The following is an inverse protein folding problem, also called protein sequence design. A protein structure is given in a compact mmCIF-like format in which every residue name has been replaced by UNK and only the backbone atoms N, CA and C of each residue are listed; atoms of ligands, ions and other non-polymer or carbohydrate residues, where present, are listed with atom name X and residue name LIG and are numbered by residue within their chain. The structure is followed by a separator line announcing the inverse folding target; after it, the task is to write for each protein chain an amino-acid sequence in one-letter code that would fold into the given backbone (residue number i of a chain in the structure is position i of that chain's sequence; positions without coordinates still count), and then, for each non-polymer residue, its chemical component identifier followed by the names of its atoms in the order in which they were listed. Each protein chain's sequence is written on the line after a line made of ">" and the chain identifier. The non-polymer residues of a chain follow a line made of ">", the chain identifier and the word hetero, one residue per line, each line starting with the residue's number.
data_IF_178207168432
#
_entry.id   IF_178207168432
#
_cell.length_a   1.000
_cell.length_b   1.000
_cell.length_c   1.000
_cell.angle_alpha   90.00
_cell.angle_beta   90.00
_cell.angle_gamma   90.00
#
_symmetry.space_group_name_H-M   'P 1'
#
loop_
_entity.id
_entity.type
_entity.pdbx_description
1 polymer ?
#
# COMPACT_ATOMS: atom_id res chain seq x y z
N UNK A 1 -14.17 -4.17 -23.88
CA UNK A 1 -13.54 -2.93 -24.83
C UNK A 1 -15.15 -1.86 -25.18
N UNK A 2 -14.64 -0.96 -25.09
CA UNK A 2 -15.63 -0.11 -25.69
C UNK A 2 -16.82 0.25 -24.75
N UNK A 3 -16.50 -0.15 -23.30
CA UNK A 3 -18.40 0.01 -22.43
C UNK A 3 -17.57 1.03 -21.38
N UNK A 4 -18.36 1.71 -21.47
CA UNK A 4 -18.07 2.76 -19.99
C UNK A 4 -18.48 1.92 -18.98
N UNK A 5 -17.04 1.89 -17.84
CA UNK A 5 -17.25 0.90 -16.52
C UNK A 5 -17.04 2.70 -15.54
N UNK A 6 -17.60 2.61 -14.34
CA UNK A 6 -16.95 2.65 -13.21
C UNK A 6 -16.24 2.54 -12.40
N UNK A 7 -15.13 3.49 -11.70
CA UNK A 7 -14.28 3.33 -10.91
C UNK A 7 -14.75 3.79 -9.52
N UNK A 8 -14.48 2.79 -8.63
CA UNK A 8 -14.84 4.11 -7.51
C UNK A 8 -12.96 3.84 -6.77
N UNK A 9 -12.60 5.02 -6.93
CA UNK A 9 -11.25 4.90 -5.93
C UNK A 9 -11.24 5.81 -4.71
N UNK A 10 -10.79 4.62 -3.35
CA UNK A 10 -10.86 4.83 -2.31
C UNK A 10 -9.48 5.06 -1.95
N UNK A 11 -8.90 5.81 -1.27
CA UNK A 11 -7.91 6.11 -0.74
C UNK A 11 -8.00 5.53 1.04
N UNK A 12 -7.10 4.34 1.42
CA UNK A 12 -7.45 3.82 2.67
C UNK A 12 -6.09 3.98 3.19
N UNK A 13 -5.08 4.74 2.75
CA UNK A 13 -3.86 5.02 3.23
C UNK A 13 -3.99 6.73 4.05
N UNK A 14 -2.97 6.67 5.20
CA UNK A 14 -2.48 8.50 5.01
C UNK A 14 -2.26 9.34 4.35
N UNK A 15 -1.42 8.87 3.55
CA UNK A 15 -0.77 9.23 2.34
C UNK A 15 -1.51 9.70 1.39
N UNK A 16 -1.34 10.97 0.74
CA UNK A 16 -2.37 11.37 -0.32
C UNK A 16 -2.25 10.34 -1.56
N UNK A 17 -3.39 10.56 -2.60
CA UNK A 17 -2.89 9.16 -3.22
C UNK A 17 -3.77 9.60 -4.78
N UNK A 18 -3.19 10.03 -6.05
CA UNK A 18 -4.04 10.15 -7.50
C UNK A 18 -3.86 9.17 -7.86
N UNK A 19 -4.81 9.02 -8.74
CA UNK A 19 -5.07 7.69 -9.90
C UNK A 19 -5.06 7.71 -11.76
N UNK A 20 -3.89 7.92 -12.47
CA UNK A 20 -4.02 8.02 -13.75
C UNK A 20 -4.00 6.49 -14.28
N UNK A 21 -5.18 6.79 -15.76
CA UNK A 21 -4.65 5.39 -16.56
C UNK A 21 -4.41 6.19 -17.65
N UNK A 22 -3.22 5.17 -18.06
CA UNK A 22 -2.73 5.77 -18.96
C UNK A 22 -2.57 4.46 -20.73
N UNK A 23 -2.36 5.20 -21.68
CA UNK A 23 -2.01 4.82 -23.23
C UNK A 23 -1.31 3.58 -22.60
N UNK A 24 -0.76 2.17 -23.27
CA UNK A 24 -0.16 0.95 -23.50
C UNK A 24 1.42 1.58 -23.66
N UNK A 25 2.60 1.53 -22.94
CA UNK A 25 3.58 1.73 -22.96
C UNK A 25 4.18 3.21 -22.66
N UNK A 26 2.91 3.76 -21.88
CA UNK A 26 4.05 5.22 -21.64
C UNK A 26 3.67 4.92 -20.09
N UNK A 27 3.58 4.01 -19.25
CA UNK A 27 3.74 4.25 -17.79
C UNK A 27 5.06 4.82 -17.25
N UNK A 28 5.95 4.28 -17.58
CA UNK A 28 7.71 4.87 -17.12
C UNK A 28 7.50 6.51 -17.57
N UNK A 29 7.50 6.72 -19.02
CA UNK A 29 7.46 7.97 -19.64
C UNK A 29 6.35 9.28 -18.56
N UNK A 30 5.24 8.69 -18.13
CA UNK A 30 4.09 9.22 -17.52
C UNK A 30 4.93 9.60 -15.98
N UNK A 31 5.52 8.56 -15.25
CA UNK A 31 5.44 8.34 -14.15
C UNK A 31 7.08 9.36 -13.96
N UNK A 32 7.88 9.18 -14.88
CA UNK A 32 8.96 10.04 -15.01
C UNK A 32 8.92 11.98 -15.41
N UNK A 33 7.66 11.80 -15.70
CA UNK A 33 7.18 13.57 -16.11
C UNK A 33 6.89 13.69 -14.99
N UNK A 34 5.71 13.11 -14.20
CA UNK A 34 5.01 13.25 -12.90
C UNK A 34 6.19 13.96 -11.76
N UNK A 35 7.41 13.04 -11.41
CA UNK A 35 8.11 13.28 -10.66
C UNK A 35 9.05 14.77 -11.18
N UNK A 36 9.54 14.82 -12.16
CA UNK A 36 10.28 15.91 -12.75
C UNK A 36 9.24 17.37 -12.26
N UNK A 37 7.84 17.35 -12.32
CA UNK A 37 7.79 18.32 -12.48
C UNK A 37 6.48 18.49 -10.59
N UNK A 38 6.90 17.29 -10.20
CA UNK A 38 6.37 17.48 -8.29
C UNK A 38 6.45 18.61 -7.66
N UNK A 39 7.42 19.56 -8.56
CA UNK A 39 7.56 20.53 -7.11
C UNK A 39 7.57 22.01 -8.24
N UNK A 40 6.63 21.76 -9.19
CA UNK A 40 6.25 23.38 -10.29
C UNK A 40 5.13 24.02 -8.55
N UNK A 41 5.25 24.97 -9.49
CA UNK A 41 3.79 25.82 -8.73
C UNK A 41 2.35 25.46 -8.92
N UNK A 42 2.34 24.93 -9.95
CA UNK A 42 0.97 24.41 -10.03
C UNK A 42 0.92 23.06 -9.78
N UNK A 43 1.42 22.35 -9.26
CA UNK A 43 1.69 20.91 -9.31
C UNK A 43 0.25 20.55 -8.46
N UNK A 44 0.34 20.97 -7.33
CA UNK A 44 -0.32 20.40 -6.26
C UNK A 44 -2.02 21.10 -6.90
N UNK A 45 -2.42 22.12 -8.00
CA UNK A 45 -3.14 22.54 -8.18
C UNK A 45 -3.95 21.58 -9.35
N UNK A 46 -3.23 21.08 -10.27
CA UNK A 46 -3.40 19.60 -10.77
C UNK A 46 -3.50 18.15 -10.45
N UNK A 47 -3.27 18.58 -9.03
CA UNK A 47 -3.72 17.21 -8.38
C UNK A 47 -2.03 16.35 -8.56
N UNK A 48 -0.99 16.58 -8.62
CA UNK A 48 -0.14 16.52 -9.60
C UNK A 48 0.07 15.15 -10.90
N UNK A 49 -1.17 15.73 -11.02
CA UNK A 49 -1.40 14.75 -12.53
C UNK A 49 -0.43 15.92 -13.48
N UNK A 50 0.69 15.17 -14.22
CA UNK A 50 1.57 15.14 -15.38
C UNK A 50 0.86 15.92 -16.48
N UNK A 51 0.84 16.88 -16.94
CA UNK A 51 0.35 17.27 -18.52
C UNK A 51 1.00 16.45 -19.25
N UNK A 52 0.03 15.43 -20.11
CA UNK A 52 0.56 14.41 -21.06
C UNK A 52 -0.91 13.96 -21.68
N UNK A 53 -0.39 13.69 -23.01
CA UNK A 53 -1.77 13.03 -24.25
C UNK A 53 -1.92 11.83 -24.01
N UNK A 54 -0.66 11.25 -22.90
CA UNK A 54 -0.91 9.68 -22.31
C UNK A 54 -1.69 9.25 -21.71
N UNK A 55 -2.06 10.31 -20.68
CA UNK A 55 -3.41 10.56 -19.73
C UNK A 55 -4.78 9.54 -20.30
N UNK A 56 -5.52 8.73 -19.88
CA UNK A 56 -7.10 8.52 -20.77
C UNK A 56 -7.90 9.22 -19.80
N UNK A 57 -7.73 8.89 -18.00
CA UNK A 57 -8.51 9.22 -17.50
C UNK A 57 -7.30 9.85 -15.62
N UNK A 58 -7.86 10.37 -15.04
CA UNK A 58 -6.86 11.26 -13.59
C UNK A 58 -8.27 11.09 -12.54
N UNK A 59 -7.76 10.98 -11.55
CA UNK A 59 -8.19 11.18 -10.35
C UNK A 59 -7.77 12.62 -9.85
N UNK A 60 -9.00 13.37 -8.56
CA UNK A 60 -8.40 14.23 -7.93
C UNK A 60 -7.39 13.64 -6.64
N UNK A 61 -6.75 14.65 -6.17
CA UNK A 61 -5.62 13.96 -5.07
C UNK A 61 -6.53 13.69 -4.08
N UNK A 62 -6.37 12.13 -3.48
CA UNK A 62 -7.76 11.70 -2.41
C UNK A 62 -6.38 11.99 -0.98
N UNK A 63 -7.16 12.46 0.21
CA UNK A 63 -6.94 12.12 1.32
C UNK A 63 -6.95 11.24 1.90
N UNK A 64 -6.45 10.69 2.87
CA UNK A 64 -6.82 9.19 3.25
C UNK A 64 -8.77 9.51 4.23
N UNK A 65 -9.12 8.24 3.60
CA UNK A 65 -10.66 8.39 3.98
C UNK A 65 -11.35 8.22 2.64
N UNK A 66 -10.85 9.62 1.93
CA UNK A 66 -11.28 9.98 0.79
C UNK A 66 -11.81 9.04 -0.64
N UNK A 67 -13.09 9.12 -0.98
CA UNK A 67 -13.34 8.34 -1.96
C UNK A 67 -13.64 9.58 -3.24
N UNK A 68 -13.41 8.91 -4.30
CA UNK A 68 -14.18 9.43 -6.15
C UNK A 68 -14.73 8.38 -6.86
N UNK A 69 -15.70 8.62 -7.41
CA UNK A 69 -16.33 7.56 -8.49
C UNK A 69 -15.46 8.41 -9.97
N UNK A 70 -15.37 7.52 -10.86
CA UNK A 70 -15.08 8.25 -12.04
C UNK A 70 -15.47 7.26 -13.13
N UNK A 71 -16.42 7.79 -14.60
CA UNK A 71 -16.99 6.67 -15.14
C UNK A 71 -15.75 7.21 -16.27
N UNK A 72 -15.20 6.14 -17.25
CA UNK A 72 -13.91 5.48 -18.08
C UNK A 72 -14.65 4.85 -18.95
N UNK A 73 -14.94 6.12 -20.10
CA UNK A 73 -14.97 5.40 -21.56
C UNK A 73 -13.57 4.27 -22.04
N UNK A 74 -13.54 3.40 -21.62
CA UNK A 74 -12.72 1.90 -21.98
C UNK A 74 -12.73 1.89 -23.62
N UNK A 75 -11.29 2.09 -23.96
CA UNK A 75 -11.10 2.36 -24.96
C UNK A 75 -11.59 0.84 -26.11
N UNK A 76 -12.23 0.97 -26.81
CA UNK A 76 -12.42 -0.03 -28.25
C UNK A 76 -11.21 -1.46 -28.28
N UNK A 77 -10.04 -0.75 -28.80
CA UNK A 77 -8.55 -1.50 -28.60
C UNK A 77 -8.85 -2.73 -27.49
N UNK A 78 -8.61 -3.78 -27.66
CA UNK A 78 -8.10 -4.60 -26.53
C UNK A 78 -6.67 -4.59 -26.22
N UNK A 79 -6.38 -4.26 -24.90
CA UNK A 79 -4.47 -4.15 -24.84
C UNK A 79 -4.76 -3.99 -22.93
N UNK A 80 -3.38 -4.00 -22.62
CA UNK A 80 -3.36 -3.24 -21.19
C UNK A 80 -3.01 -2.39 -21.00
N UNK A 81 -3.86 -1.77 -20.13
CA UNK A 81 -3.69 -0.34 -19.78
C UNK A 81 -3.05 -0.22 -18.52
N UNK A 82 -2.05 0.54 -18.57
CA UNK A 82 -1.43 0.53 -17.17
C UNK A 82 -2.31 1.76 -16.28
N UNK A 83 -2.13 1.35 -15.07
CA UNK A 83 -2.55 2.48 -14.25
C UNK A 83 -1.74 2.77 -13.34
N UNK A 84 -1.40 3.75 -12.67
CA UNK A 84 -0.56 4.98 -11.72
C UNK A 84 -0.89 5.64 -10.76
N UNK A 85 -0.43 5.67 -9.63
CA UNK A 85 -0.37 6.92 -8.73
C UNK A 85 0.75 7.80 -9.05
N UNK A 86 0.46 9.03 -9.98
CA UNK A 86 1.49 9.97 -9.86
C UNK A 86 1.76 11.50 -9.21
N UNK A 87 1.36 10.85 -7.82
CA UNK A 87 1.66 11.51 -6.59
C UNK A 87 3.09 11.26 -6.57
N UNK A 88 4.01 12.16 -6.13
CA UNK A 88 5.12 12.69 -5.62
C UNK A 88 6.12 11.32 -5.02
N UNK A 89 7.10 10.15 -6.46
CA UNK A 89 7.48 9.16 -5.57
C UNK A 89 7.30 8.33 -5.56
N UNK A 90 6.03 8.00 -5.83
CA UNK A 90 4.83 7.00 -5.82
C UNK A 90 4.70 5.67 -7.24
N UNK A 91 5.21 6.05 -8.53
CA UNK A 91 4.42 5.61 -9.66
C UNK A 91 5.49 4.69 -9.98
N UNK A 92 6.44 4.60 -8.96
CA UNK A 92 7.73 3.36 -9.14
C UNK A 92 7.03 1.99 -8.28
N UNK A 93 5.94 2.01 -7.62
CA UNK A 93 5.75 1.02 -6.51
C UNK A 93 3.75 1.24 -6.93
N UNK A 94 3.39 2.01 -6.99
CA UNK A 94 1.94 2.39 -7.03
C UNK A 94 1.34 2.22 -9.04
N UNK A 95 1.79 0.79 -8.91
CA UNK A 95 0.82 1.04 -10.46
C UNK A 95 0.28 -0.45 -10.60
N UNK A 96 -0.43 -0.67 -11.70
CA UNK A 96 -1.18 -1.99 -11.84
C UNK A 96 -1.70 -1.69 -13.36
N UNK A 97 -2.32 -3.05 -13.89
CA UNK A 97 -2.68 -3.28 -15.81
C UNK A 97 -4.11 -3.40 -14.91
N UNK A 98 -4.75 -2.38 -16.16
CA UNK A 98 -6.26 -2.47 -16.84
C UNK A 98 -6.11 -3.62 -17.64
N UNK A 99 -6.40 -4.45 -18.13
CA UNK A 99 -6.67 -5.49 -19.15
C UNK A 99 -8.38 -4.96 -19.75
N UNK A 100 -7.99 -5.07 -20.98
CA UNK A 100 -8.70 -4.34 -21.79
C UNK A 100 -9.33 -5.55 -22.68
N UNK A 101 -10.62 -6.95 -22.60
CA UNK A 101 -10.73 -7.65 -23.46
C UNK A 101 -12.08 -7.53 -24.32
N UNK A 102 -11.89 -8.20 -25.34
CA UNK A 102 -13.11 -8.31 -26.42
C UNK A 102 -14.31 -8.87 -25.50
N UNK A 103 -13.84 -9.60 -24.91
CA UNK A 103 -14.92 -10.59 -24.29
C UNK A 103 -14.90 -10.53 -22.79
N UNK A 104 -15.45 -10.47 -21.76
CA UNK A 104 -15.33 -10.36 -20.62
C UNK A 104 -15.61 -11.42 -19.70
N UNK A 105 -16.93 -11.73 -20.64
CA UNK A 105 -17.01 -13.24 -19.77
C UNK A 105 -16.26 -14.35 -19.75
N UNK A 106 -15.56 -14.18 -21.21
CA UNK A 106 -14.57 -15.95 -21.83
C UNK A 106 -13.27 -16.00 -21.03
N UNK A 107 -13.27 -14.47 -20.73
CA UNK A 107 -11.75 -13.71 -20.18
C UNK A 107 -12.29 -14.33 -18.43
N UNK A 108 -13.47 -14.01 -17.59
CA UNK A 108 -13.74 -14.46 -16.24
C UNK A 108 -13.87 -16.22 -16.19
N UNK A 109 -14.22 -16.25 -17.30
CA UNK A 109 -13.97 -18.32 -16.92
C UNK A 109 -12.79 -18.99 -17.03
N UNK A 110 -11.98 -18.43 -17.80
CA UNK A 110 -10.60 -19.15 -18.07
C UNK A 110 -9.30 -17.67 -18.42
N UNK A 111 -9.15 -17.34 -17.66
CA UNK A 111 -7.91 -16.16 -18.34
C UNK A 111 -6.66 -16.42 -18.95
N UNK A 112 -6.30 -17.63 -18.38
CA UNK A 112 -5.05 -18.04 -19.20
C UNK A 112 -5.09 -18.97 -20.24
N UNK A 113 -6.22 -19.91 -21.18
CA UNK A 113 -7.02 -19.82 -21.96
C UNK A 113 -7.17 -18.90 -22.94
N UNK A 114 -8.41 -17.96 -22.26
CA UNK A 114 -7.83 -16.68 -22.45
C UNK A 114 -7.19 -15.81 -23.84
N UNK A 115 -6.33 -15.91 -22.70
CA UNK A 115 -4.79 -14.55 -23.13
C UNK A 115 -3.82 -15.87 -24.10
N UNK A 116 -3.85 -17.34 -23.72
CA UNK A 116 -3.15 -17.51 -25.03
C UNK A 116 -3.81 -17.68 -26.39
N UNK A 117 -5.27 -17.57 -26.41
CA UNK A 117 -5.82 -17.48 -27.93
C UNK A 117 -5.99 -15.73 -28.49
N UNK A 118 -6.06 -14.90 -27.06
CA UNK A 118 -5.88 -13.30 -27.59
C UNK A 118 -4.63 -12.54 -26.66
N UNK A 119 -3.81 -12.66 -27.53
CA UNK A 119 -2.32 -12.44 -26.64
C UNK A 119 -2.93 -11.07 -26.40
N UNK A 120 -2.30 -10.45 -25.25
CA UNK A 120 -2.58 -8.89 -24.75
C UNK A 120 -0.95 -8.41 -24.11
N UNK A 121 0.04 -8.56 -25.33
CA UNK A 121 1.59 -7.66 -25.24
C UNK A 121 1.67 -7.03 -24.08
N UNK A 122 2.31 -7.11 -22.86
CA UNK A 122 2.68 -6.09 -21.90
C UNK A 122 3.75 -5.35 -22.40
N UNK A 123 3.42 -3.75 -22.71
CA UNK A 123 4.01 -2.90 -23.32
C UNK A 123 5.22 -1.96 -22.35
N UNK A 124 4.77 -2.31 -21.25
CA UNK A 124 5.22 -1.25 -20.13
C UNK A 124 6.25 -2.31 -18.91
N UNK A 125 7.29 -2.39 -19.25
CA UNK A 125 8.08 -3.06 -18.40
C UNK A 125 7.96 -3.20 -17.21
N UNK A 126 7.39 -2.00 -16.40
CA UNK A 126 6.95 -2.48 -14.71
C UNK A 126 5.92 -3.65 -15.08
N UNK A 127 4.73 -3.71 -15.70
CA UNK A 127 4.03 -4.45 -15.40
C UNK A 127 4.44 -5.83 -15.14
N UNK A 128 5.41 -6.51 -15.77
CA UNK A 128 6.07 -8.32 -15.96
C UNK A 128 6.22 -8.10 -14.50
N UNK A 129 6.12 -7.14 -13.37
CA UNK A 129 6.66 -7.60 -11.91
C UNK A 129 5.57 -7.42 -11.15
N UNK A 130 3.99 -7.26 -12.14
CA UNK A 130 2.61 -7.19 -11.30
C UNK A 130 2.13 -8.67 -10.98
N UNK A 131 3.18 -10.06 -11.13
CA UNK A 131 2.11 -11.43 -10.94
C UNK A 131 1.74 -12.09 -10.23
N UNK A 132 1.81 -10.96 -9.13
CA UNK A 132 1.10 -11.57 -7.64
C UNK A 132 0.30 -10.47 -7.04
N UNK A 133 -1.24 -10.18 -7.60
CA UNK A 133 -2.36 -9.40 -6.65
C UNK A 133 -3.66 -9.60 -6.15
N UNK A 134 -3.25 -10.82 -5.02
CA UNK A 134 -4.47 -10.86 -4.35
C UNK A 134 -4.82 -10.00 -3.34
N UNK A 135 -5.94 -9.24 -3.45
CA UNK A 135 -6.30 -8.95 -1.93
C UNK A 135 -6.88 -9.55 -0.89
N UNK A 136 -6.07 -10.03 -0.31
CA UNK A 136 -6.08 -10.93 0.94
C UNK A 136 -7.29 -10.21 1.88
N UNK A 137 -8.42 -11.18 2.57
CA UNK A 137 -9.66 -10.94 3.39
C UNK A 137 -8.49 -11.80 4.48
N UNK A 138 -9.29 -11.52 5.94
CA UNK A 138 -8.87 -11.68 7.01
C UNK A 138 -9.45 -13.49 7.37
N UNK A 139 -10.93 -13.43 6.75
CA UNK A 139 -11.57 -14.53 6.56
C UNK A 139 -10.87 -15.73 5.50
N UNK A 140 -9.97 -15.31 4.58
CA UNK A 140 -9.19 -16.19 3.73
C UNK A 140 -7.82 -17.16 4.81
N UNK A 141 -7.18 -16.24 5.43
CA UNK A 141 -6.22 -16.68 5.89
C UNK A 141 -5.94 -17.03 7.63
N UNK A 142 -7.22 -16.60 8.09
CA UNK A 142 -7.75 -16.77 10.12
C UNK A 142 -7.16 -18.47 10.33
N UNK A 143 -8.00 -19.21 9.33
CA UNK A 143 -8.07 -20.91 9.81
C UNK A 143 -6.48 -21.43 9.35
N UNK A 144 -5.86 -20.53 8.57
CA UNK A 144 -4.37 -21.01 8.20
C UNK A 144 -3.52 -20.80 9.57
N UNK A 145 -3.77 -19.66 10.57
CA UNK A 145 -2.84 -18.93 11.39
C UNK A 145 -3.46 -19.39 13.13
N UNK A 146 -4.59 -20.11 13.51
CA UNK A 146 -5.15 -20.86 14.28
C UNK A 146 -6.07 -22.31 14.61
N UNK A 147 -4.57 -23.14 14.65
CA UNK A 147 -3.48 -22.99 15.13
C UNK A 147 -2.68 -22.66 13.69
N UNK A 148 -1.61 -21.81 14.17
CA UNK A 148 -0.61 -21.63 13.36
C UNK A 148 0.32 -22.53 13.03
N UNK A 149 0.56 -23.54 11.75
CA UNK A 149 1.31 -24.92 11.73
C UNK A 149 2.94 -24.45 12.18
N UNK A 150 3.58 -25.33 12.41
CA UNK A 150 5.02 -25.37 12.37
C UNK A 150 6.05 -25.86 11.01
N UNK A 151 7.29 -25.99 11.32
CA UNK A 151 7.91 -26.16 9.97
C UNK A 151 7.73 -25.00 9.25
N UNK A 152 7.62 -23.73 9.47
CA UNK A 152 7.76 -22.56 8.78
C UNK A 152 9.06 -21.70 8.28
N UNK A 153 9.31 -21.51 7.68
CA UNK A 153 10.66 -21.26 7.00
C UNK A 153 11.41 -19.91 7.46
N UNK A 154 11.80 -20.06 8.35
CA UNK A 154 12.30 -19.04 9.20
C UNK A 154 13.35 -17.37 8.28
N UNK A 155 13.79 -18.27 7.40
CA UNK A 155 14.96 -17.32 6.49
C UNK A 155 14.07 -16.59 5.46
N UNK A 156 12.67 -17.48 4.83
CA UNK A 156 12.23 -16.98 4.17
C UNK A 156 11.03 -15.32 4.83
N UNK A 157 10.41 -15.67 6.26
CA UNK A 157 9.62 -14.99 7.36
C UNK A 157 10.57 -13.57 7.28
N UNK A 158 11.98 -13.76 7.74
CA UNK A 158 12.83 -12.84 7.85
C UNK A 158 13.17 -11.81 6.70
N UNK A 159 13.22 -12.51 5.26
CA UNK A 159 13.26 -11.71 4.11
C UNK A 159 12.26 -10.95 3.92
N UNK A 160 11.16 -11.73 4.17
CA UNK A 160 9.44 -11.25 3.73
C UNK A 160 9.38 -9.98 4.32
N UNK A 161 9.60 -9.66 5.47
CA UNK A 161 10.37 -8.44 6.78
C UNK A 161 10.35 -7.62 6.05
N UNK A 162 11.50 -7.38 5.38
CA UNK A 162 12.01 -6.32 4.48
C UNK A 162 11.40 -6.30 3.20
N UNK A 163 10.74 -7.13 2.73
CA UNK A 163 10.23 -7.02 0.94
C UNK A 163 8.88 -6.60 1.46
N UNK A 164 7.94 -7.10 1.98
CA UNK A 164 7.14 -6.39 2.52
C UNK A 164 7.00 -4.65 3.26
N UNK A 165 8.44 -4.25 3.44
CA UNK A 165 9.05 -2.68 3.93
C UNK A 165 8.65 -2.64 5.25
N UNK A 166 8.62 -3.80 6.10
CA UNK A 166 7.91 -3.89 7.27
C UNK A 166 8.91 -3.39 8.72
N UNK A 167 9.93 -3.38 7.96
CA UNK A 167 11.37 -2.69 8.55
C UNK A 167 11.42 -1.40 8.44
N UNK A 168 10.63 -0.61 7.80
CA UNK A 168 10.38 0.76 7.77
C UNK A 168 10.13 1.21 8.85
N UNK A 169 8.89 0.47 9.48
CA UNK A 169 8.27 1.37 10.69
C UNK A 169 8.15 0.63 11.84
N UNK A 170 8.82 -0.64 11.42
CA UNK A 170 8.20 -1.62 13.23
C UNK A 170 9.85 -2.10 13.27
N UNK A 171 10.69 -2.24 14.26
CA UNK A 171 11.60 -2.95 15.19
C UNK A 171 11.35 -4.46 15.44
N UNK A 172 12.29 -5.18 15.13
CA UNK A 172 12.38 -6.46 15.55
C UNK A 172 13.43 -6.98 15.91
N UNK A 173 14.02 -7.25 16.71
CA UNK A 173 15.65 -7.61 17.38
C UNK A 173 16.58 -6.40 17.34
N UNK A 174 16.06 -4.94 17.11
CA UNK A 174 17.13 -3.77 17.27
C UNK A 174 17.10 -3.63 15.31
N UNK A 175 16.47 -4.72 14.66
CA UNK A 175 16.62 -3.96 13.03
C UNK A 175 15.00 -3.56 13.01
N UNK A 176 15.23 -2.02 12.24
CA UNK A 176 13.88 -1.27 11.27
C UNK A 176 13.88 -0.05 12.60
N UNK A 177 12.93 0.54 12.38
CA UNK A 177 12.71 1.68 12.77
C UNK A 177 11.65 1.71 13.96
N UNK A 178 11.27 3.06 14.34
CA UNK A 178 10.03 2.78 15.83
C UNK A 178 8.81 4.18 15.21
N UNK A 179 8.75 3.92 13.87
CA UNK A 179 7.76 4.66 13.37
C UNK A 179 5.85 3.63 13.64
N UNK A 180 6.17 2.72 14.21
CA UNK A 180 4.88 1.12 14.73
C UNK A 180 5.66 0.96 16.03
N UNK A 181 4.53 -0.18 16.24
CA UNK A 181 5.07 -0.79 18.04
C UNK A 181 6.71 -1.61 17.24
N UNK A 182 6.83 -1.69 18.53
CA UNK A 182 8.46 -2.50 18.48
C UNK A 182 7.31 -4.09 18.74
N UNK A 183 8.17 -5.05 17.76
CA UNK A 183 6.90 -6.23 17.38
C UNK A 183 8.05 -7.19 18.67
N UNK A 184 9.27 -7.35 19.47
CA UNK A 184 9.88 -7.84 19.80
C UNK A 184 9.07 -7.31 21.35
N UNK A 185 8.15 -6.58 21.64
CA UNK A 185 7.82 -6.34 22.91
C UNK A 185 6.58 -5.75 23.02
N UNK A 186 5.60 -6.53 21.96
CA UNK A 186 3.96 -6.36 22.09
C UNK A 186 4.10 -7.22 23.73
N UNK A 187 2.45 -6.74 23.83
CA UNK A 187 1.88 -7.26 24.76
C UNK A 187 1.69 -8.96 24.49
N UNK A 188 1.88 -9.79 25.24
CA UNK A 188 1.42 -11.23 25.44
C UNK A 188 0.16 -11.59 24.50
N UNK A 189 -0.84 -11.00 24.61
CA UNK A 189 -1.78 -11.11 24.27
C UNK A 189 -2.14 -10.13 22.76
N UNK A 190 -1.28 -9.48 22.11
CA UNK A 190 -1.06 -9.12 20.91
C UNK A 190 -0.44 -9.82 20.00
N UNK A 191 0.70 -10.95 20.46
CA UNK A 191 1.46 -11.44 20.35
C UNK A 191 1.02 -12.91 19.78
N UNK A 192 0.05 -12.92 19.45
CA UNK A 192 -0.70 -14.01 18.82
C UNK A 192 -0.68 -14.04 16.82
N UNK A 193 -0.86 -14.98 16.58
CA UNK A 193 -1.18 -15.39 15.00
C UNK A 193 -2.11 -14.83 14.22
N UNK A 194 -3.20 -14.56 15.04
CA UNK A 194 -4.39 -14.11 15.03
C UNK A 194 -4.21 -12.19 14.49
N UNK A 195 -3.89 -12.20 16.00
CA UNK A 195 -3.41 -10.53 16.30
C UNK A 195 -3.03 -10.08 14.80
N UNK A 196 -1.75 -10.44 14.66
CA UNK A 196 -0.65 -9.80 14.11
C UNK A 196 -1.41 -10.08 12.21
N UNK A 197 -2.17 -11.41 11.77
CA UNK A 197 -2.68 -11.14 10.87
C UNK A 197 -3.98 -10.11 10.90
N UNK A 198 -4.76 -10.14 11.68
CA UNK A 198 -5.65 -9.02 11.93
C UNK A 198 -4.88 -7.50 11.53
N UNK A 199 -4.07 -7.30 11.97
CA UNK A 199 -3.45 -6.20 11.99
C UNK A 199 -2.63 -5.35 10.94
N UNK A 200 -1.92 -6.58 10.06
CA UNK A 200 -0.86 -6.22 8.73
C UNK A 200 -2.53 -6.72 7.85
N UNK A 201 -3.90 -6.63 8.16
CA UNK A 201 -4.99 -6.64 6.41
C UNK A 201 -6.09 -5.21 6.70
N UNK A 202 -6.09 -5.30 8.34
CA UNK A 202 -6.90 -4.31 8.71
C UNK A 202 -5.78 -3.31 9.79
N UNK A 203 -5.35 -2.84 9.21
CA UNK A 203 -4.15 -1.40 10.10
C UNK A 203 -4.94 -0.65 11.10
N UNK A 204 -6.31 0.01 10.01
CA UNK A 204 -7.08 1.15 10.58
C UNK A 204 -8.32 0.56 11.81
N UNK A 205 -8.53 -0.85 12.12
CA UNK A 205 -9.47 -1.58 13.26
C UNK A 205 -9.03 -1.06 14.27
N UNK A 206 -7.35 -0.56 14.73
CA UNK A 206 -7.23 -0.81 16.01
C UNK A 206 -6.14 -0.05 15.93
N UNK A 207 -6.38 1.92 16.55
CA UNK A 207 -4.70 2.36 16.14
C UNK A 207 -4.54 2.36 17.31
N UNK A 208 -3.39 2.46 18.11
CA UNK A 208 -2.90 2.55 19.14
C UNK A 208 -2.34 4.07 19.15
N UNK A 209 -2.73 4.61 20.24
CA UNK A 209 -2.69 5.86 20.56
C UNK A 209 -1.45 7.08 20.05
N UNK A 210 -0.08 6.07 20.51
CA UNK A 210 1.37 6.48 20.39
C UNK A 210 1.60 6.55 18.87
N UNK A 211 0.86 6.05 17.67
CA UNK A 211 1.11 5.77 16.40
C UNK A 211 0.45 5.95 15.93
N UNK A 212 -0.89 6.60 16.33
CA UNK A 212 -1.84 8.07 15.63
C UNK A 212 -1.74 8.91 14.77
N UNK A 213 -1.44 8.88 13.60
CA UNK A 213 -1.57 10.31 12.63
C UNK A 213 -2.75 11.41 13.01
N UNK A 214 -2.64 12.40 12.83
CA UNK A 214 -3.54 13.63 12.70
C UNK A 214 -3.56 14.05 11.47
N UNK A 215 -4.50 14.47 11.21
CA UNK A 215 -5.10 15.77 10.12
C UNK A 215 -4.86 17.00 10.72
N UNK A 216 -3.96 17.84 10.14
CA UNK A 216 -4.19 19.26 10.58
C UNK A 216 -4.76 20.17 9.10
N UNK A 217 -5.95 21.09 9.57
CA UNK A 217 -5.73 21.84 8.58
C UNK A 217 -5.27 22.89 9.01
N UNK A 218 -4.75 24.09 7.90
CA UNK A 218 -4.10 24.94 8.35
C UNK A 218 -4.74 26.19 7.71
N UNK A 219 -4.74 27.66 8.27
CA UNK A 219 -5.17 28.52 7.98
C UNK A 219 -5.24 28.86 6.76
N UNK A 220 -4.02 28.76 5.32
CA UNK A 220 -3.99 28.61 4.38
C UNK A 220 -5.07 27.44 3.84
N UNK A 221 -6.08 26.87 4.58
CA UNK A 221 -6.77 25.82 3.65
C UNK A 221 -5.88 24.65 3.15
N UNK A 222 -4.65 24.51 3.67
CA UNK A 222 -4.24 22.98 3.55
C UNK A 222 -4.63 22.01 4.60
N UNK A 223 -4.40 21.20 3.98
CA UNK A 223 -4.91 20.16 4.97
C UNK A 223 -3.56 19.01 4.35
N UNK A 224 -2.94 19.10 6.11
CA UNK A 224 -1.22 18.12 6.33
C UNK A 224 -1.92 17.12 7.27
N UNK A 225 -1.85 15.56 6.65
CA UNK A 225 -1.73 14.11 7.40
C UNK A 225 -0.49 13.82 7.91
N UNK A 226 -0.39 13.74 8.75
CA UNK A 226 1.03 12.61 9.68
C UNK A 226 0.88 12.76 11.28
N UNK A 227 2.23 11.57 11.60
CA UNK A 227 2.48 11.61 13.15
C UNK A 227 3.22 12.31 14.13
N UNK A 228 2.81 12.99 14.95
CA UNK A 228 3.43 13.65 15.54
C UNK A 228 4.56 13.11 16.47
N UNK A 229 6.15 13.32 16.18
CA UNK A 229 7.15 12.91 16.85
C UNK A 229 8.15 14.46 17.20
N UNK A 230 7.03 15.34 17.30
CA UNK A 230 7.99 16.61 18.67
C UNK A 230 6.77 17.39 18.63
N UNK A 231 6.75 17.73 19.69
CA UNK A 231 5.43 19.00 19.99
C UNK A 231 6.06 20.11 21.10
N UNK A 232 5.86 21.31 20.99
CA UNK A 232 6.59 22.52 21.15
C UNK A 232 5.59 23.88 21.14
N UNK A 233 5.37 24.69 22.16
CA UNK A 233 4.38 25.78 22.40
C UNK A 233 4.04 26.56 21.24
N UNK A 234 5.56 26.48 19.98
CA UNK A 234 5.35 27.18 19.00
C UNK A 234 5.40 26.38 17.63
N UNK A 235 5.60 25.23 17.65
CA UNK A 235 5.45 24.40 16.43
C UNK A 235 5.35 22.68 16.82
N UNK A 236 4.49 22.05 15.73
CA UNK A 236 4.29 20.74 16.04
C UNK A 236 5.33 20.00 14.98
N UNK A 237 6.17 19.29 15.31
CA UNK A 237 7.09 18.80 14.07
C UNK A 237 6.05 16.84 13.94
N UNK A 238 6.17 16.92 12.61
CA UNK A 238 5.04 15.66 11.76
C UNK A 238 5.75 15.26 11.26
N UNK A 239 5.84 13.85 11.00
CA UNK A 239 6.28 12.49 9.89
C UNK A 239 5.31 12.51 8.83
N UNK A 240 5.11 13.00 7.38
CA UNK A 240 4.14 12.39 6.76
C UNK A 240 4.39 10.98 5.87
N UNK A 241 5.78 10.96 5.68
CA UNK A 241 6.46 9.61 5.08
C UNK A 241 7.27 9.27 5.78
N UNK A 242 7.10 8.13 6.31
CA UNK A 242 8.39 7.63 7.17
C UNK A 242 9.67 6.83 6.37
N UNK A 243 8.97 6.26 5.16
CA UNK A 243 10.00 6.25 3.92
C UNK A 243 10.72 7.03 3.30
N UNK A 244 10.14 8.40 3.53
CA UNK A 244 10.88 9.90 3.11
C UNK A 244 12.52 10.33 3.67
N UNK A 245 13.31 10.28 3.17
CA UNK A 245 15.09 10.90 3.41
C UNK A 245 14.79 12.46 4.20
N UNK A 246 14.25 12.31 5.05
CA UNK A 246 13.97 13.80 5.47
C UNK A 246 13.87 14.22 6.99
N UNK A 247 14.17 15.36 7.24
CA UNK A 247 13.29 15.51 8.80
C UNK A 247 11.87 16.20 8.93
N UNK A 248 11.67 16.09 9.78
CA UNK A 248 10.18 15.82 10.21
C UNK A 248 9.39 17.37 9.73
N UNK A 249 8.45 17.38 9.11
CA UNK A 249 7.96 18.49 8.96
C UNK A 249 7.18 19.24 10.03
N UNK A 250 7.73 20.86 9.75
CA UNK A 250 7.32 21.49 11.33
C UNK A 250 6.60 22.32 10.88
N UNK A 251 5.12 22.58 11.37
CA UNK A 251 4.09 23.00 11.34
C UNK A 251 4.06 24.30 12.50
N UNK A 252 3.66 25.60 12.22
CA UNK A 252 3.98 26.29 13.15
C UNK A 252 2.42 26.24 13.77
N UNK A 253 2.40 26.80 15.14
CA UNK A 253 1.21 26.24 15.41
C UNK A 253 -0.08 27.29 15.57
N UNK A 254 0.45 28.45 15.45
CA UNK A 254 -0.24 29.66 15.08
C UNK A 254 -1.21 29.49 13.26
N UNK A 255 -0.28 29.12 12.59
CA UNK A 255 -0.66 28.34 11.46
C UNK A 255 -1.55 27.36 11.47
N UNK A 256 -1.61 26.62 12.09
CA UNK A 256 -2.99 25.36 12.47
C UNK A 256 -4.31 25.76 12.69
N UNK A 257 -5.27 25.65 12.04
CA UNK A 257 -6.82 25.90 12.11
C UNK A 257 -7.07 25.20 12.95
N UNK A 258 -7.14 23.67 12.52
CA UNK A 258 -7.57 22.56 13.31
C UNK A 258 -6.91 21.26 12.98
N UNK A 259 -6.54 20.59 14.09
CA UNK A 259 -6.47 19.75 14.36
C UNK A 259 -7.43 18.42 14.67
N UNK A 260 -7.35 17.19 14.38
CA UNK A 260 -8.00 15.97 13.99
C UNK A 260 -7.67 14.68 14.45
N UNK A 261 -7.58 13.50 15.17
CA UNK A 261 -7.14 12.37 14.81
C UNK A 261 -7.20 11.56 13.75
N UNK A 262 -6.47 10.99 13.21
CA UNK A 262 -6.84 10.46 11.72
C UNK A 262 -7.65 9.25 12.11
N UNK A 263 -8.56 8.92 11.08
CA UNK A 263 -9.05 7.21 11.28
C UNK A 263 -8.42 6.05 10.79
N UNK A 264 -7.68 6.99 10.00
CA UNK A 264 -6.60 6.10 8.94
C UNK A 264 -5.53 5.46 9.82
N UNK A 265 -4.83 4.55 9.52
CA UNK A 265 -3.42 4.22 9.73
C UNK A 265 -2.33 4.46 9.28
N UNK A 266 -1.09 5.20 9.54
CA UNK A 266 -0.01 5.04 9.02
C UNK A 266 0.11 3.49 8.29
N UNK A 267 -0.17 2.72 8.96
CA UNK A 267 0.38 1.05 8.45
C UNK A 267 -0.41 1.22 7.17
N UNK A 268 0.26 0.83 6.07
CA UNK A 268 -0.68 0.98 4.50
C UNK A 268 -1.25 -1.10 4.66
N UNK A 269 -2.61 -0.60 3.54
CA UNK A 269 -2.91 -1.53 3.30
C UNK A 269 -2.75 -2.49 2.69
N UNK A 270 -2.57 -4.09 2.79
CA UNK A 270 -2.62 -4.48 1.05
C UNK A 270 -1.03 -5.08 1.10
N UNK A 271 -0.65 -4.88 2.11
CA UNK A 271 0.96 -5.28 2.40
C UNK A 271 1.45 -6.86 1.84
N UNK A 272 0.32 -7.69 2.05
CA UNK A 272 0.17 -9.07 1.49
C UNK A 272 -0.21 -9.62 0.27
N UNK A 273 -0.27 -8.35 -0.51
CA UNK A 273 -0.89 -8.63 -1.67
C UNK A 273 -0.36 -9.74 -2.77
N UNK A 274 0.94 -9.23 -2.50
CA UNK A 274 1.67 -9.85 -3.24
C UNK A 274 2.75 -11.29 -2.89
N UNK A 275 2.32 -11.73 -1.93
CA UNK A 275 2.32 -12.90 -1.10
C UNK A 275 1.26 -14.25 -1.64
N UNK A 276 1.88 -15.17 -1.52
CA UNK A 276 1.43 -16.39 -1.33
C UNK A 276 0.85 -16.24 0.38
N UNK A 277 0.11 -17.52 0.25
CA UNK A 277 -0.62 -17.90 1.76
C UNK A 277 0.66 -18.49 1.92
N UNK A 278 1.93 -19.14 1.50
CA UNK A 278 2.20 -19.72 2.96
C UNK A 278 3.88 -18.79 2.82
N UNK A 279 4.01 -17.79 2.12
CA UNK A 279 4.84 -16.74 2.30
C UNK A 279 4.32 -15.90 3.71
N UNK A 280 3.10 -15.70 3.49
CA UNK A 280 2.08 -15.25 4.64
C UNK A 280 2.17 -15.78 6.01
N UNK A 281 2.23 -17.13 5.91
CA UNK A 281 2.26 -17.81 7.36
C UNK A 281 3.61 -17.93 8.11
N UNK A 282 4.76 -17.97 7.10
CA UNK A 282 6.13 -17.62 7.25
C UNK A 282 6.97 -16.70 7.99
N UNK A 283 5.96 -15.25 7.13
CA UNK A 283 5.97 -13.91 7.80
C UNK A 283 5.50 -13.87 9.22
N UNK A 284 4.26 -14.40 9.50
CA UNK A 284 3.47 -14.36 10.67
C UNK A 284 4.19 -14.80 11.14
N UNK A 285 4.72 -16.04 10.96
CA UNK A 285 5.60 -17.00 11.86
C UNK A 285 7.05 -16.34 12.67
N UNK A 286 7.46 -14.93 11.77
CA UNK A 286 8.65 -14.98 12.27
C UNK A 286 8.58 -13.86 12.55
N UNK A 287 7.20 -13.26 12.39
CA UNK A 287 6.85 -11.39 13.46
C UNK A 287 6.13 -12.65 15.20
N UNK A 288 5.73 -13.25 15.11
CA UNK A 288 4.98 -14.21 16.35
C UNK A 288 6.35 -14.25 17.08
N UNK A 289 7.51 -15.43 16.32
CA UNK A 289 8.22 -15.59 17.45
C UNK A 289 9.34 -14.76 17.64
N UNK A 290 9.26 -13.48 17.32
CA UNK A 290 9.79 -12.59 17.70
C UNK A 290 11.48 -12.38 17.05
N UNK A 291 11.50 -13.01 16.04
CA UNK A 291 12.60 -13.33 15.16
C UNK A 291 13.61 -14.46 16.02
N UNK A 292 12.70 -15.23 16.72
CA UNK A 292 14.06 -15.81 17.59
C UNK A 292 13.91 -17.73 16.40
N UNK A 293 15.17 -17.48 16.06
CA UNK A 293 15.24 -18.75 15.01
C UNK A 293 14.72 -20.29 15.72
N UNK A 294 15.13 -19.97 17.13
CA UNK A 294 14.83 -21.75 17.64
C UNK A 294 13.21 -21.83 18.34
N UNK A 295 12.47 -20.74 18.01
CA UNK A 295 10.91 -21.02 18.17
C UNK A 295 10.52 -22.66 17.52
N UNK A 296 9.64 -23.20 17.97
CA UNK A 296 9.13 -24.27 17.50
C UNK A 296 8.16 -24.23 16.62
N UNK A 297 7.75 -22.70 15.92
CA UNK A 297 7.42 -22.97 14.38
C UNK A 297 8.35 -23.62 13.57
N UNK A 298 9.75 -22.78 14.08
CA UNK A 298 10.45 -23.59 13.10
C UNK A 298 10.85 -24.68 12.87
N UNK A 299 10.67 -25.63 14.13
CA UNK A 299 11.33 -27.19 14.34
C UNK A 299 10.18 -28.12 12.53
N UNK A 300 10.95 -28.72 12.51
CA UNK A 300 10.32 -29.95 11.25
C UNK A 300 8.76 -29.96 12.11
N UNK A 301 7.98 -30.48 11.99
CA UNK A 301 6.49 -31.26 11.70
C UNK A 301 7.17 -32.83 12.41
N UNK A 302 7.54 -33.14 13.21
CA UNK A 302 7.60 -34.45 13.22
C UNK A 302 6.38 -34.98 13.06
N UNK A 303 6.19 -35.57 12.00
CA UNK A 303 4.85 -36.31 11.91
C UNK A 303 4.75 -37.96 12.54
N UNK A 304 4.83 -38.03 13.58
CA UNK A 304 4.36 -39.39 14.79
C UNK A 304 4.45 -40.48 12.84
N UNK A 305 4.40 -41.66 13.29
CA UNK A 305 4.38 -42.74 12.53
C UNK A 305 3.22 -43.43 13.38
#
# INVERSE_FOLDING_TARGET
>A
AGKPVEFRFSNSDNMPHNFAILRPGSLAEVGMLAESTARDADAMARQYIPRSDQILLASRLLQGGQVQALVFEVPTAPGVYPYVCTYPGHWRRMYGALYVVDNLEKYRADPVAYLAANPLPLKDDLLKFNTRSQEWKFADLVANVKPLPGGRAFEVGKELFKVANCVACHRLNNVGQEFGPDLAKLDPKKQTAEHILRSILEPSKQIDEKFASYVFVMESGKLITGMVVGEKPEAVEIVIDPLAKGKPTRLLTDEIESRQKSPVSMMPKGLLNRLSREEILDLIAYVVSRGNAKHPLFEAHHHGK
#
